data_IF_227973499941
#
_entry.id   IF_227973499941
#
_cell.length_a   1.000
_cell.length_b   1.000
_cell.length_c   1.000
_cell.angle_alpha   90.00
_cell.angle_beta   90.00
_cell.angle_gamma   90.00
#
_symmetry.space_group_name_H-M   'P 1'
#
loop_
_entity.id
_entity.type
_entity.pdbx_description
1 polymer ?
#
# COMPACT_ATOMS: atom_id res chain seq x y z
N UNK A 1 -20.11 30.71 -0.80
CA UNK A 1 -19.06 30.07 -1.76
C UNK A 1 -19.43 28.74 -1.95
N UNK A 2 -20.03 27.73 -2.46
CA UNK A 2 -20.72 26.72 -2.40
C UNK A 2 -19.07 25.51 -2.75
N UNK A 3 -18.22 24.99 -1.79
CA UNK A 3 -16.99 24.01 -2.60
C UNK A 3 -17.78 22.92 -3.03
N UNK A 4 -17.83 23.03 -4.65
CA UNK A 4 -18.10 21.61 -5.34
C UNK A 4 -17.41 20.33 -4.96
N UNK A 5 -17.80 19.76 -4.03
CA UNK A 5 -16.99 18.59 -4.00
C UNK A 5 -17.90 17.73 -5.20
N UNK A 6 -16.75 17.92 -6.27
CA UNK A 6 -16.19 16.79 -7.09
C UNK A 6 -15.52 15.38 -6.73
N UNK A 7 -16.74 14.47 -6.59
CA UNK A 7 -16.51 13.45 -6.48
C UNK A 7 -16.23 12.55 -7.36
N UNK A 8 -15.20 13.19 -8.32
CA UNK A 8 -15.17 11.91 -9.19
C UNK A 8 -15.01 10.21 -8.66
N UNK A 9 -16.22 9.71 -9.40
CA UNK A 9 -16.30 8.30 -8.97
C UNK A 9 -15.19 7.80 -10.16
N UNK A 10 -14.23 7.19 -9.60
CA UNK A 10 -12.81 6.64 -10.47
C UNK A 10 -13.40 6.00 -10.83
N UNK A 11 -13.79 5.57 -11.82
CA UNK A 11 -14.21 3.94 -12.34
C UNK A 11 -12.79 3.26 -12.81
N UNK A 12 -13.15 1.61 -11.90
CA UNK A 12 -12.16 1.17 -11.43
C UNK A 12 -11.53 0.33 -12.84
N UNK A 13 -10.29 1.13 -13.59
CA UNK A 13 -9.81 0.43 -14.62
C UNK A 13 -8.98 -0.37 -13.57
N UNK A 14 -8.93 -1.97 -13.64
CA UNK A 14 -7.99 -2.01 -12.72
C UNK A 14 -6.72 -2.32 -13.95
N UNK A 15 -5.88 -1.15 -13.41
CA UNK A 15 -4.40 -1.25 -13.99
C UNK A 15 -3.39 -2.26 -13.11
N UNK A 16 -3.23 -3.69 -14.18
CA UNK A 16 -3.07 -4.63 -14.13
C UNK A 16 -1.09 -4.31 -14.10
N UNK A 17 -1.06 -4.17 -13.51
CA UNK A 17 0.80 -3.96 -13.21
C UNK A 17 1.68 -5.65 -13.64
N UNK A 18 2.71 -5.08 -14.08
CA UNK A 18 3.01 -5.96 -15.26
C UNK A 18 4.61 -6.85 -13.78
N UNK A 19 4.19 -8.24 -13.49
CA UNK A 19 5.40 -8.53 -12.70
C UNK A 19 6.76 -8.04 -12.48
N UNK A 20 7.59 -6.76 -13.38
CA UNK A 20 8.47 -6.21 -13.34
C UNK A 20 8.10 -4.98 -12.55
N UNK A 21 7.36 -4.41 -12.62
CA UNK A 21 7.02 -3.60 -11.57
C UNK A 21 6.66 -3.72 -10.37
N UNK A 22 5.89 -4.67 -10.47
CA UNK A 22 5.82 -5.46 -8.87
C UNK A 22 7.18 -5.40 -8.17
N UNK A 23 8.01 -6.36 -8.81
CA UNK A 23 9.25 -6.23 -7.83
C UNK A 23 10.11 -4.91 -8.11
N UNK A 24 9.72 -4.23 -8.85
CA UNK A 24 10.62 -3.19 -8.61
C UNK A 24 9.98 -2.39 -7.71
N UNK A 25 9.05 -2.25 -7.54
CA UNK A 25 8.41 -1.23 -6.29
C UNK A 25 8.10 -2.32 -4.96
N UNK A 26 8.62 -3.28 -5.49
CA UNK A 26 8.64 -4.29 -3.47
C UNK A 26 10.02 -3.81 -3.36
N UNK A 27 11.03 -3.97 -4.12
CA UNK A 27 12.72 -3.52 -4.42
C UNK A 27 12.69 -1.96 -3.16
N UNK A 28 11.76 -1.09 -3.75
CA UNK A 28 11.53 0.39 -3.32
C UNK A 28 11.06 0.47 -2.08
N UNK A 29 9.85 -0.51 -1.77
CA UNK A 29 9.31 -0.58 0.11
C UNK A 29 10.16 -1.43 0.74
N UNK A 30 11.40 -2.30 0.57
CA UNK A 30 12.07 -2.92 1.59
C UNK A 30 12.26 -2.52 2.08
N UNK A 31 13.45 -0.85 2.08
CA UNK A 31 14.01 -0.64 3.22
C UNK A 31 13.18 0.31 3.90
N UNK A 32 11.90 0.54 3.86
CA UNK A 32 10.78 0.88 4.57
C UNK A 32 10.21 0.24 5.62
N UNK A 33 9.91 -0.94 5.21
CA UNK A 33 9.05 -2.17 5.67
C UNK A 33 9.63 -2.78 7.05
N UNK A 34 10.67 -3.06 7.30
CA UNK A 34 11.23 -2.79 8.38
C UNK A 34 11.24 -1.74 9.22
N UNK A 35 11.07 -0.55 8.69
CA UNK A 35 11.44 0.66 9.83
C UNK A 35 9.68 0.88 10.62
N UNK A 36 9.89 1.72 11.52
CA UNK A 36 8.31 1.92 12.07
C UNK A 36 9.45 2.93 12.85
N UNK A 37 8.73 4.03 12.95
CA UNK A 37 8.90 5.05 13.95
C UNK A 37 7.59 5.60 14.44
N UNK A 38 7.57 6.44 15.47
CA UNK A 38 6.39 7.04 16.71
C UNK A 38 6.44 8.76 16.27
N UNK A 39 5.65 8.82 15.61
CA UNK A 39 5.08 10.39 15.36
C UNK A 39 4.65 11.05 17.04
N UNK A 40 4.87 12.46 16.92
CA UNK A 40 4.38 13.44 18.00
C UNK A 40 3.20 13.27 19.21
N UNK A 41 2.23 12.38 18.50
CA UNK A 41 1.06 11.81 19.38
C UNK A 41 1.20 10.59 20.01
N UNK A 42 2.14 9.69 19.87
CA UNK A 42 2.21 8.53 19.96
C UNK A 42 1.45 7.45 18.88
N UNK A 43 1.03 8.26 18.13
CA UNK A 43 0.90 7.08 16.91
C UNK A 43 2.48 6.03 15.89
N UNK A 44 2.03 5.02 15.53
CA UNK A 44 3.29 4.35 15.28
C UNK A 44 2.53 4.22 13.94
N UNK A 45 3.55 4.45 12.63
CA UNK A 45 3.54 4.87 11.74
C UNK A 45 4.28 3.51 11.28
N UNK A 46 3.67 2.53 9.81
CA UNK A 46 4.14 1.61 9.54
C UNK A 46 4.92 1.71 8.27
N UNK A 47 5.52 0.78 7.65
CA UNK A 47 6.58 0.61 6.80
C UNK A 47 6.42 1.74 5.35
N UNK A 48 4.58 1.37 5.06
CA UNK A 48 4.65 1.67 3.84
C UNK A 48 3.86 3.58 4.30
N UNK A 49 3.81 3.77 5.24
CA UNK A 49 3.96 5.20 5.58
C UNK A 49 4.87 5.96 5.74
N UNK A 50 5.96 5.37 6.15
CA UNK A 50 7.05 5.97 6.13
C UNK A 50 7.80 6.01 4.37
N UNK A 51 7.08 4.85 3.74
CA UNK A 51 7.41 5.22 2.17
C UNK A 51 7.18 6.51 1.53
N UNK A 52 5.54 6.20 2.19
CA UNK A 52 4.99 7.69 0.95
C UNK A 52 4.95 8.86 1.77
N UNK A 53 5.69 8.97 3.16
CA UNK A 53 5.95 10.17 3.49
C UNK A 53 7.53 10.25 2.85
N UNK A 54 8.63 9.70 2.42
CA UNK A 54 9.61 9.46 2.15
C UNK A 54 9.45 10.20 0.47
N UNK A 55 8.22 9.90 0.19
CA UNK A 55 8.34 10.19 -1.23
C UNK A 55 7.58 11.39 -1.40
N UNK A 56 7.07 12.14 -0.79
CA UNK A 56 6.36 13.05 -0.23
C UNK A 56 4.98 13.29 -0.39
N UNK A 57 4.62 12.27 -0.73
CA UNK A 57 3.09 11.60 -1.35
C UNK A 57 2.00 12.06 -0.39
N UNK A 58 2.41 12.06 1.14
CA UNK A 58 2.12 12.20 2.52
C UNK A 58 2.89 12.41 3.79
N UNK A 59 1.99 13.45 4.57
CA UNK A 59 2.91 14.10 5.23
C UNK A 59 1.93 14.24 6.87
N UNK A 60 2.79 14.01 7.50
CA UNK A 60 2.61 13.97 9.28
C UNK A 60 2.62 15.46 9.81
N UNK A 61 1.71 16.11 10.87
CA UNK A 61 1.70 17.20 11.36
C UNK A 61 1.00 17.25 12.75
N UNK A 62 1.55 18.18 13.50
CA UNK A 62 0.69 18.23 14.96
C UNK A 62 -0.40 18.37 14.31
N UNK A 63 -1.26 19.71 13.37
CA UNK A 63 -2.42 19.68 12.90
C UNK A 63 -3.13 18.94 12.20
N UNK A 64 -2.37 17.53 11.69
CA UNK A 64 -3.36 16.68 11.15
C UNK A 64 -2.22 15.29 11.70
N UNK A 65 -2.37 14.86 12.55
CA UNK A 65 -2.38 13.74 13.09
C UNK A 65 -2.71 12.25 12.47
N UNK A 66 -3.43 12.70 11.50
CA UNK A 66 -3.81 11.38 10.88
C UNK A 66 -2.78 11.27 9.56
N UNK A 67 -1.73 12.41 9.26
CA UNK A 67 -1.47 12.14 7.37
C UNK A 67 -1.95 12.88 6.84
N UNK A 68 -1.96 13.79 5.77
CA UNK A 68 -2.76 14.51 4.94
C UNK A 68 -1.37 14.03 3.61
N UNK A 69 -2.32 14.02 2.51
CA UNK A 69 -2.29 13.62 1.16
C UNK A 69 -1.77 15.20 0.71
N UNK A 70 -0.72 15.69 -0.16
CA UNK A 70 -0.41 17.17 -0.67
C UNK A 70 -0.88 17.15 -1.90
N UNK A 71 -2.16 17.71 -2.32
CA UNK A 71 -3.02 17.82 -3.88
C UNK A 71 -2.24 17.49 -5.04
N UNK A 72 -1.25 18.15 -4.67
CA UNK A 72 -0.25 18.33 -6.08
C UNK A 72 0.23 16.65 -6.25
N UNK A 73 0.19 15.50 -5.22
CA UNK A 73 0.93 14.45 -5.17
C UNK A 73 -0.24 13.22 -5.33
N UNK A 74 -1.75 13.65 -5.28
CA UNK A 74 -2.83 13.17 -5.23
C UNK A 74 -2.68 11.80 -5.91
N UNK A 75 -2.62 12.11 -7.51
CA UNK A 75 -2.53 11.09 -8.48
C UNK A 75 -1.34 9.73 -7.97
N UNK A 76 -0.14 10.64 -7.82
CA UNK A 76 0.95 9.53 -7.20
C UNK A 76 0.46 8.84 -6.40
N UNK A 77 0.19 9.14 -5.36
CA UNK A 77 -0.41 8.93 -3.79
C UNK A 77 -1.46 7.42 -4.15
N UNK A 78 -2.22 7.58 -5.71
CA UNK A 78 -3.24 6.72 -5.93
C UNK A 78 -2.43 5.50 -6.26
N UNK A 79 -2.29 6.06 -7.47
CA UNK A 79 -0.76 4.81 -7.98
C UNK A 79 -0.15 4.05 -6.86
N UNK A 80 0.78 4.57 -6.29
CA UNK A 80 1.08 4.04 -5.41
C UNK A 80 0.90 2.72 -4.09
N UNK A 81 -1.01 3.75 -4.01
CA UNK A 81 -1.86 2.94 -2.94
C UNK A 81 -2.31 1.09 -4.18
N UNK A 82 -2.75 1.93 -5.15
CA UNK A 82 -3.04 0.76 -6.21
C UNK A 82 -1.81 -0.40 -5.80
N UNK A 83 -0.51 -0.10 -6.80
CA UNK A 83 0.08 -0.59 -6.36
C UNK A 83 0.82 -1.50 -5.29
N UNK A 84 0.82 -0.83 -3.93
CA UNK A 84 1.00 -1.73 -2.98
C UNK A 84 -0.28 -2.87 -2.31
N UNK A 85 -1.42 -1.99 -2.97
CA UNK A 85 -3.06 -3.14 -3.08
C UNK A 85 -2.60 -4.47 -3.52
N UNK A 86 -2.46 -3.94 -5.12
CA UNK A 86 -2.04 -5.55 -5.94
C UNK A 86 -0.80 -6.48 -5.22
N UNK A 87 0.05 -5.50 -4.79
CA UNK A 87 1.23 -6.48 -3.72
C UNK A 87 0.54 -7.86 -2.88
N UNK A 88 -0.50 -6.80 -2.12
CA UNK A 88 -0.85 -7.58 -0.93
C UNK A 88 -1.62 -8.76 -1.21
N UNK A 89 -2.42 -8.55 -2.55
CA UNK A 89 -3.20 -9.67 -2.97
C UNK A 89 -3.13 -10.63 -3.29
N UNK A 90 -1.78 -10.08 -4.09
CA UNK A 90 -0.64 -11.59 -4.75
C UNK A 90 -0.03 -12.51 -3.59
N UNK A 91 0.66 -11.92 -2.36
CA UNK A 91 1.09 -12.68 -1.22
C UNK A 91 -0.02 -13.17 -0.53
N UNK A 92 -0.74 -12.77 -0.63
CA UNK A 92 -2.55 -13.67 0.22
C UNK A 92 -2.94 -14.45 -1.26
N UNK A 93 -3.05 -14.28 -1.90
CA UNK A 93 -3.34 -15.48 -3.32
C UNK A 93 -2.19 -16.66 -3.10
N UNK A 94 -0.56 -16.52 -3.01
CA UNK A 94 0.13 -17.01 -2.87
C UNK A 94 0.30 -18.08 -1.63
N UNK A 95 -0.07 -17.25 -0.56
CA UNK A 95 -0.38 -18.18 1.06
C UNK A 95 -1.17 -19.13 1.25
N UNK A 96 -2.08 -18.70 0.22
CA UNK A 96 -3.49 -19.36 0.31
C UNK A 96 -3.20 -20.73 -0.87
N UNK A 97 -2.56 -20.69 -1.57
CA UNK A 97 -2.51 -22.00 -2.63
C UNK A 97 -1.53 -22.36 -1.98
N UNK A 98 -0.63 -22.25 -1.23
CA UNK A 98 0.71 -23.20 -0.52
C UNK A 98 0.14 -23.62 0.76
N UNK A 99 -1.24 -23.25 1.37
CA UNK A 99 -1.75 -23.52 2.49
C UNK A 99 -2.64 -25.36 1.43
N UNK A 100 -3.76 -24.49 0.48
CA UNK A 100 -3.79 -25.83 -0.39
C UNK A 100 -2.91 -27.29 -0.57
N UNK A 101 -2.06 -26.95 -0.71
CA UNK A 101 -1.11 -27.68 -1.41
C UNK A 101 -0.72 -28.52 -0.41
N UNK A 102 -0.45 -27.87 0.92
CA UNK A 102 -0.17 -28.52 2.37
C UNK A 102 -1.24 -29.97 2.50
N UNK A 103 -2.48 -29.52 2.20
CA UNK A 103 -3.38 -29.76 2.98
C UNK A 103 -4.02 -30.77 2.25
N UNK A 104 -3.97 -30.98 0.51
CA UNK A 104 -3.74 -32.29 -0.41
C UNK A 104 -2.22 -33.39 -0.18
N UNK A 105 -1.34 -32.94 0.04
CA UNK A 105 -0.09 -34.01 0.66
C UNK A 105 -0.37 -34.43 2.15
N UNK A 106 -0.82 -34.09 3.08
CA UNK A 106 -1.45 -34.38 4.23
C UNK A 106 -2.51 -35.48 3.47
N UNK A 107 -3.57 -35.12 2.86
CA UNK A 107 -4.67 -36.06 2.31
C UNK A 107 -3.72 -37.76 1.63
N UNK A 108 -2.94 -37.14 1.35
CA UNK A 108 -2.35 -38.51 0.39
C UNK A 108 -1.61 -39.22 0.99
N UNK A 109 -1.08 -38.79 2.40
CA UNK A 109 -0.38 -39.67 3.57
C UNK A 109 -1.22 -40.37 4.28
N UNK A 110 -2.39 -40.92 4.39
CA UNK A 110 -3.14 -41.45 4.85
C UNK A 110 -3.58 -42.27 3.91
#
# INVERSE_FOLDING_TARGET
MAFKKQTQVYRKEENVLSNEEIKEFEKELEPFMLKETELFNGRKITGFELYLHNKGLFRFSPQYPSGAVVMANAEAYREARDKYSAIQSLRYGREQAELKEKERLQTLAI
#
